data_IF_321742590941
#
_entry.id   IF_321742590941
#
_cell.length_a   1.000
_cell.length_b   1.000
_cell.length_c   1.000
_cell.angle_alpha   90.00
_cell.angle_beta   90.00
_cell.angle_gamma   90.00
#
_symmetry.space_group_name_H-M   'P 1'
#
loop_
_entity.id
_entity.type
_entity.pdbx_description
1 polymer ?
#
# COMPACT_ATOMS: atom_id res chain seq x y z
N UNK A 1 11.42 4.92 -6.29
CA UNK A 1 12.02 3.68 -5.65
C UNK A 1 11.60 2.67 -5.87
N UNK A 2 11.95 1.70 -6.08
CA UNK A 2 11.22 0.10 -6.23
C UNK A 2 11.38 -0.87 -5.30
N UNK A 3 9.89 -1.61 -4.74
CA UNK A 3 9.59 -2.59 -4.01
C UNK A 3 9.59 -3.73 -4.75
N UNK A 4 10.12 -4.91 -3.70
CA UNK A 4 10.22 -6.48 -4.03
C UNK A 4 8.97 -7.18 -3.21
N UNK A 5 8.63 -6.93 -2.06
CA UNK A 5 7.27 -7.61 -1.46
C UNK A 5 8.27 -8.11 -0.39
N UNK A 6 7.57 -8.01 0.87
CA UNK A 6 8.32 -8.30 2.25
C UNK A 6 8.17 -6.76 2.94
N UNK A 7 8.57 -5.86 2.42
CA UNK A 7 8.15 -4.38 2.98
C UNK A 7 7.78 -4.16 4.04
N UNK A 8 7.81 -3.69 4.95
CA UNK A 8 7.06 -3.09 6.16
C UNK A 8 6.17 -2.03 6.00
N UNK A 9 4.94 -2.14 5.81
CA UNK A 9 3.96 -0.86 5.64
C UNK A 9 3.85 0.15 7.33
N UNK A 10 3.97 0.88 7.39
CA UNK A 10 3.71 1.93 8.45
C UNK A 10 2.62 2.83 8.27
N UNK A 11 2.14 2.91 9.31
CA UNK A 11 0.79 3.76 9.49
C UNK A 11 1.24 5.10 10.30
N UNK A 12 1.10 5.58 10.06
CA UNK A 12 1.67 7.44 11.07
C UNK A 12 3.41 7.02 11.54
N UNK A 13 4.07 6.54 11.29
CA UNK A 13 5.41 6.75 11.47
C UNK A 13 5.47 5.67 12.34
N UNK A 14 4.71 4.57 12.66
CA UNK A 14 4.78 4.01 13.85
C UNK A 14 5.71 2.82 13.53
N UNK A 15 7.10 2.40 14.24
CA UNK A 15 7.90 1.61 13.85
C UNK A 15 7.98 -0.05 13.91
N UNK A 16 6.71 -0.28 14.80
CA UNK A 16 6.18 -1.90 14.91
C UNK A 16 5.36 -2.55 13.40
N UNK A 17 5.32 -1.51 12.56
CA UNK A 17 4.85 -1.60 11.51
C UNK A 17 2.51 -2.28 11.23
N UNK A 18 1.97 -1.90 10.58
CA UNK A 18 0.67 -1.67 10.69
C UNK A 18 0.35 -2.54 9.34
N UNK A 19 0.92 -3.51 8.55
CA UNK A 19 1.17 -3.96 7.34
C UNK A 19 2.48 -4.53 6.55
N UNK A 20 2.31 -5.53 5.58
CA UNK A 20 3.34 -5.49 4.89
C UNK A 20 3.16 -5.97 3.24
N UNK A 21 3.84 -5.01 2.24
CA UNK A 21 3.58 -5.57 0.94
C UNK A 21 4.24 -6.75 0.94
N UNK A 22 2.78 -7.92 -0.41
CA UNK A 22 3.16 -9.23 -0.20
C UNK A 22 3.63 -9.08 -1.76
N UNK A 23 3.54 -8.13 -2.80
CA UNK A 23 3.73 -8.52 -4.18
C UNK A 23 4.19 -7.07 -4.59
N UNK A 24 5.18 -6.47 -5.19
CA UNK A 24 5.63 -5.38 -6.08
C UNK A 24 5.96 -5.01 -7.70
N UNK A 25 5.94 -4.43 -7.73
CA UNK A 25 5.91 -4.85 -9.77
C UNK A 25 6.33 -2.64 -10.35
N UNK A 26 6.93 -2.50 -11.10
CA UNK A 26 6.98 -1.47 -11.91
C UNK A 26 5.37 -0.95 -12.61
N UNK A 27 4.76 -0.32 -12.15
CA UNK A 27 3.33 -0.23 -12.79
C UNK A 27 3.59 0.93 -14.10
N UNK A 28 4.58 0.33 -15.34
CA UNK A 28 4.80 1.20 -16.49
C UNK A 28 3.54 2.52 -16.82
N UNK A 29 2.15 2.22 -16.81
CA UNK A 29 1.18 2.54 -17.09
C UNK A 29 1.23 4.03 -16.12
N UNK A 30 1.21 3.60 -14.91
CA UNK A 30 1.42 4.52 -13.58
C UNK A 30 2.82 5.48 -13.42
N UNK A 31 3.74 4.94 -14.31
CA UNK A 31 5.26 5.68 -13.78
C UNK A 31 5.78 5.46 -12.84
N UNK A 32 5.22 4.73 -11.74
CA UNK A 32 5.59 4.51 -10.16
C UNK A 32 5.53 2.98 -10.30
N UNK A 33 6.41 2.47 -8.78
CA UNK A 33 5.95 1.09 -8.73
C UNK A 33 5.02 1.15 -7.67
N UNK A 34 4.27 -0.23 -8.10
CA UNK A 34 3.14 -0.29 -7.15
C UNK A 34 2.92 -1.81 -6.57
N UNK A 35 2.38 -2.53 -5.20
CA UNK A 35 2.35 -3.36 -5.00
C UNK A 35 0.72 -3.71 -4.40
N UNK A 36 0.74 -4.62 -3.76
CA UNK A 36 -0.08 -5.38 -2.64
C UNK A 36 0.49 -5.43 -1.40
N UNK A 37 -0.66 -5.50 -0.32
CA UNK A 37 -0.15 -5.12 0.85
C UNK A 37 -1.36 -5.76 1.98
N UNK A 38 -0.88 -6.41 3.31
CA UNK A 38 -1.74 -6.31 4.00
C UNK A 38 -1.79 -5.48 5.01
N UNK A 39 -3.23 -5.18 5.42
CA UNK A 39 -3.59 -4.36 6.45
C UNK A 39 -3.91 -4.71 7.81
N UNK A 40 -2.85 -4.78 8.64
CA UNK A 40 -3.56 -5.06 10.00
C UNK A 40 -3.64 -3.85 11.35
N UNK A 41 -4.49 -3.55 12.22
CA UNK A 41 -4.31 -3.17 13.09
C UNK A 41 -3.65 -3.76 14.33
N UNK A 42 -2.79 -3.64 15.26
CA UNK A 42 -1.88 -3.81 16.22
C UNK A 42 -2.64 -3.95 17.36
N UNK A 43 -3.84 -3.37 17.61
CA UNK A 43 -4.34 -2.93 19.02
C UNK A 43 -5.40 -4.41 18.87
N UNK A 44 -5.29 -5.16 17.86
CA UNK A 44 -6.57 -5.96 17.13
C UNK A 44 -7.94 -5.72 16.79
N UNK A 45 -7.74 -4.52 16.32
CA UNK A 45 -8.94 -3.68 16.40
C UNK A 45 -9.67 -4.13 14.74
N UNK A 46 -10.65 -3.92 14.15
CA UNK A 46 -11.02 -3.78 12.74
C UNK A 46 -10.84 -2.98 12.34
N UNK A 47 -9.81 -3.24 10.46
CA UNK A 47 -9.21 -2.60 10.08
C UNK A 47 -10.46 -2.45 9.00
N UNK A 48 -10.93 -0.84 9.16
CA UNK A 48 -12.20 0.14 8.41
C UNK A 48 -11.44 0.48 6.85
N UNK A 49 -12.13 0.84 6.14
CA UNK A 49 -11.99 2.26 5.30
C UNK A 49 -11.34 3.25 5.73
N UNK A 50 -12.18 3.77 6.73
CA UNK A 50 -11.52 5.12 7.53
C UNK A 50 -10.17 4.68 7.81
N UNK A 51 -9.70 3.60 8.63
CA UNK A 51 -8.62 3.25 9.06
C UNK A 51 -7.25 3.53 8.69
N UNK A 52 -7.77 3.32 7.16
CA UNK A 52 -6.59 3.46 5.57
C UNK A 52 -6.44 4.68 5.66
N UNK A 53 -7.69 5.53 5.14
CA UNK A 53 -8.07 6.57 4.50
C UNK A 53 -7.72 7.86 4.94
N UNK A 54 -7.21 8.11 6.69
CA UNK A 54 -7.04 8.71 7.72
C UNK A 54 -5.50 8.76 7.74
N UNK A 55 -5.10 7.71 7.60
CA UNK A 55 -3.59 7.73 7.79
C UNK A 55 -3.08 7.90 6.99
N UNK A 56 -1.30 8.54 7.35
CA UNK A 56 -0.28 8.43 6.25
C UNK A 56 0.13 6.84 6.44
N UNK A 57 0.91 6.80 5.50
CA UNK A 57 1.36 5.75 5.26
C UNK A 57 2.91 6.24 4.56
N UNK A 58 3.56 4.94 4.99
CA UNK A 58 5.01 4.51 4.54
C UNK A 58 5.91 3.22 4.64
N UNK A 59 6.26 2.89 3.18
CA UNK A 59 6.72 1.53 3.08
C UNK A 59 8.24 1.66 3.62
N UNK A 60 8.86 1.31 4.48
CA UNK A 60 10.03 1.08 4.83
C UNK A 60 10.51 -0.02 3.64
N UNK A 61 11.66 0.08 2.70
CA UNK A 61 12.37 -0.28 2.10
C UNK A 61 13.60 -0.15 2.22
N UNK A 62 14.36 -1.40 2.69
CA UNK A 62 15.41 -1.31 2.81
C UNK A 62 16.20 -0.20 3.60
N UNK A 63 15.31 -0.31 4.74
CA UNK A 63 15.92 1.06 6.10
C UNK A 63 15.41 2.78 6.11
N UNK A 64 14.94 3.19 4.14
CA UNK A 64 14.20 4.02 3.47
C UNK A 64 12.68 4.31 3.88
N UNK A 65 12.45 5.25 4.40
CA UNK A 65 10.86 5.54 4.33
C UNK A 65 10.63 6.46 3.52
N UNK A 66 9.65 5.41 2.65
CA UNK A 66 8.90 6.21 1.43
C UNK A 66 7.48 6.15 1.75
N UNK A 67 6.89 7.32 1.45
CA UNK A 67 5.48 7.51 1.61
C UNK A 67 4.77 7.01 0.84
N UNK A 68 3.31 6.32 0.80
CA UNK A 68 2.98 5.39 -0.20
C UNK A 68 1.10 6.25 -0.31
N UNK A 69 0.65 5.71 -0.82
CA UNK A 69 -0.97 6.00 -1.25
C UNK A 69 -1.62 4.19 -1.07
N UNK A 70 -2.13 4.19 -0.18
CA UNK A 70 -3.21 3.37 -0.04
C UNK A 70 -4.28 2.95 -1.22
N UNK A 71 -4.74 2.33 -1.84
CA UNK A 71 -6.04 2.16 -2.46
C UNK A 71 -6.73 0.70 -2.01
N UNK A 72 -7.77 0.99 -2.20
CA UNK A 72 -9.05 -0.44 -2.16
C UNK A 72 -9.21 -0.86 -3.49
N UNK A 73 -9.25 0.11 -4.44
CA UNK A 73 -9.16 -0.13 -5.87
C UNK A 73 -8.27 -0.27 -6.50
N UNK A 74 -8.46 -0.83 -7.95
CA UNK A 74 -7.47 -0.48 -8.71
C UNK A 74 -6.93 0.91 -9.39
N UNK A 75 -5.33 1.23 -9.22
CA UNK A 75 -5.05 2.74 -9.38
C UNK A 75 -4.84 3.00 -11.10
N UNK A 76 -5.44 1.27 -11.60
CA UNK A 76 -5.37 1.73 -13.45
C UNK A 76 -7.25 1.07 -13.58
N UNK A 77 -7.53 1.45 -14.19
CA UNK A 77 -9.39 1.09 -14.91
C UNK A 77 -9.75 1.02 -13.76
N UNK A 78 -10.29 1.44 -12.31
CA UNK A 78 -10.74 1.04 -11.39
C UNK A 78 -12.30 0.71 -11.90
N UNK A 79 -13.14 1.29 -12.52
CA UNK A 79 -14.21 0.61 -12.98
C UNK A 79 -14.53 -0.41 -14.31
N UNK A 80 -13.21 -1.06 -14.85
CA UNK A 80 -13.27 -1.93 -15.49
C UNK A 80 -13.63 -1.24 -16.80
N UNK A 81 -13.98 -0.35 -17.14
CA UNK A 81 -14.14 0.52 -18.49
C UNK A 81 -13.97 0.01 -19.76
N UNK A 82 -12.56 -0.65 -19.70
CA UNK A 82 -12.33 -1.17 -20.96
C UNK A 82 -12.00 -2.12 -21.51
N UNK A 83 -12.71 -3.24 -20.21
CA UNK A 83 -13.14 -4.65 -20.49
C UNK A 83 -14.51 -4.82 -20.52
N UNK A 84 -15.19 -3.66 -20.07
CA UNK A 84 -16.71 -4.12 -20.19
C UNK A 84 -16.95 -3.50 -21.80
N UNK A 85 -16.31 -2.96 -22.30
CA UNK A 85 -16.91 -2.46 -24.21
C UNK A 85 -17.03 -3.29 -24.93
#
# INVERSE_FOLDING_TARGET
MMMWGGELLLRNGAAGGNGQVTSAAWGTTLGRCVGLAYVWDRTGGVVTPDFINEATWQVNVGGTLVAATLSLRSPYDPGSERIRA
#
